data_IF_997706248106
#
_entry.id   IF_997706248106
#
_cell.length_a   1.000
_cell.length_b   1.000
_cell.length_c   1.000
_cell.angle_alpha   90.00
_cell.angle_beta   90.00
_cell.angle_gamma   90.00
#
_symmetry.space_group_name_H-M   'P 1'
#
loop_
_entity.id
_entity.type
_entity.pdbx_description
1 polymer ?
#
# COMPACT_ATOMS: atom_id res chain seq x y z
N UNK A 1 10.04 -13.56 12.80
CA UNK A 1 9.29 -12.51 12.76
C UNK A 1 9.44 -12.24 11.09
N UNK A 2 8.80 -12.24 10.09
CA UNK A 2 9.08 -12.16 8.76
C UNK A 2 9.95 -10.90 8.31
N UNK A 3 9.73 -10.33 7.06
CA UNK A 3 10.43 -9.00 6.39
C UNK A 3 8.89 -8.03 6.97
N UNK A 4 8.10 -8.83 6.25
CA UNK A 4 6.76 -7.80 6.27
C UNK A 4 6.10 -7.37 7.16
N UNK A 5 6.27 -8.59 8.53
CA UNK A 5 6.01 -8.33 10.07
C UNK A 5 6.76 -6.97 10.67
N UNK A 6 7.94 -7.05 10.01
CA UNK A 6 9.23 -5.63 10.64
C UNK A 6 8.61 -4.68 9.98
N UNK A 7 8.50 -4.56 9.06
CA UNK A 7 8.25 -3.63 8.00
C UNK A 7 7.11 -3.00 8.60
N UNK A 8 5.77 -3.89 9.10
CA UNK A 8 4.53 -3.31 9.20
C UNK A 8 4.80 -2.36 10.47
N UNK A 9 5.23 -3.18 11.69
CA UNK A 9 5.63 -2.66 13.00
C UNK A 9 6.66 -1.11 12.37
N UNK A 10 7.74 -0.99 11.70
CA UNK A 10 7.94 0.16 11.77
C UNK A 10 7.22 1.15 11.34
N UNK A 11 6.33 0.82 10.13
CA UNK A 11 5.26 1.95 9.48
C UNK A 11 4.08 2.49 11.13
N UNK A 12 4.05 1.10 11.40
CA UNK A 12 3.16 1.87 12.66
C UNK A 12 3.52 2.34 13.74
N UNK A 13 5.06 2.43 13.89
CA UNK A 13 5.57 3.19 14.72
C UNK A 13 5.65 4.69 13.87
N UNK A 14 6.35 4.72 12.83
CA UNK A 14 5.97 6.15 12.13
C UNK A 14 4.77 6.57 11.97
N UNK A 15 3.91 5.93 11.71
CA UNK A 15 2.64 6.44 11.69
C UNK A 15 1.88 6.78 13.42
N UNK A 16 2.11 6.40 14.30
CA UNK A 16 1.66 6.73 15.82
C UNK A 16 2.70 8.22 15.81
N UNK A 17 4.42 8.44 15.74
CA UNK A 17 4.69 9.81 15.11
C UNK A 17 3.71 10.90 14.36
N UNK A 18 3.88 10.50 13.16
CA UNK A 18 2.91 11.53 12.68
C UNK A 18 1.35 11.87 12.84
N UNK A 19 1.04 11.25 13.56
CA UNK A 19 -0.38 11.41 14.20
C UNK A 19 0.08 12.48 15.55
N UNK A 20 0.94 12.62 16.48
CA UNK A 20 1.22 13.13 17.82
C UNK A 20 1.90 14.80 16.97
N UNK A 21 2.32 14.20 15.64
CA UNK A 21 2.96 15.55 14.55
C UNK A 21 1.52 16.26 14.14
N UNK A 22 0.43 15.73 14.01
CA UNK A 22 -0.77 15.79 12.88
C UNK A 22 -0.26 16.34 11.85
N UNK A 23 0.70 15.54 11.51
CA UNK A 23 1.12 15.44 10.02
C UNK A 23 0.50 14.38 9.25
N UNK A 24 -0.50 15.48 8.18
CA UNK A 24 -1.72 14.42 7.28
C UNK A 24 -1.28 14.07 6.30
N UNK A 25 -0.08 14.51 5.83
CA UNK A 25 0.80 13.77 4.58
C UNK A 25 1.37 12.62 4.44
N UNK A 26 2.00 12.53 5.92
CA UNK A 26 2.75 11.32 6.63
C UNK A 26 1.97 10.27 6.96
N UNK A 27 0.73 10.64 7.59
CA UNK A 27 -0.42 10.04 7.91
C UNK A 27 -1.03 9.09 6.64
N UNK A 28 -1.50 9.79 5.16
CA UNK A 28 -1.63 9.60 4.44
C UNK A 28 -0.55 8.68 3.43
N UNK A 29 0.23 8.85 3.58
CA UNK A 29 1.33 8.20 2.95
C UNK A 29 1.36 6.94 3.65
N UNK A 30 1.38 6.82 4.80
CA UNK A 30 2.33 5.53 5.79
C UNK A 30 0.88 4.51 5.59
N UNK A 31 -0.27 4.94 5.65
CA UNK A 31 -1.51 4.01 5.33
C UNK A 31 -1.62 3.18 3.91
N UNK A 32 -1.26 4.36 3.46
CA UNK A 32 -1.13 3.29 1.75
C UNK A 32 -0.38 2.41 1.91
N UNK A 33 1.31 2.96 2.18
CA UNK A 33 2.16 1.88 2.38
C UNK A 33 1.79 0.23 3.09
N UNK A 34 0.97 0.77 4.32
CA UNK A 34 0.55 -0.67 5.11
C UNK A 34 -0.76 -1.33 4.20
N UNK A 35 -1.36 -1.08 3.40
CA UNK A 35 -2.50 -1.34 2.37
C UNK A 35 -1.58 -1.60 1.23
N UNK A 36 -0.89 -1.46 0.67
CA UNK A 36 -0.05 -2.04 -0.22
C UNK A 36 0.39 -3.47 0.34
N UNK A 37 1.36 -3.45 1.16
CA UNK A 37 1.93 -4.60 1.90
C UNK A 37 0.98 -5.50 2.00
N UNK A 38 -0.54 -5.86 2.98
CA UNK A 38 -1.36 -6.23 2.95
C UNK A 38 -2.07 -6.55 1.80
N UNK A 39 -2.34 -5.70 0.69
CA UNK A 39 -2.94 -6.46 -0.58
C UNK A 39 -1.88 -6.98 -1.47
N UNK A 40 -0.68 -7.08 -0.80
CA UNK A 40 0.46 -7.86 -1.77
C UNK A 40 1.08 -9.48 -0.71
N UNK A 41 0.72 -9.68 0.11
CA UNK A 41 0.08 -10.60 1.02
C UNK A 41 -1.32 -11.01 0.64
N UNK A 42 -2.44 -11.20 0.09
CA UNK A 42 -3.37 -11.20 -0.24
C UNK A 42 -3.06 -12.08 -1.48
N UNK A 43 -3.14 -13.57 -1.82
CA UNK A 43 -3.13 -14.20 -2.79
C UNK A 43 -4.51 -13.48 -3.89
N UNK A 44 -4.02 -12.92 -4.90
CA UNK A 44 -5.10 -12.77 -5.66
C UNK A 44 -6.49 -14.06 -5.96
N UNK A 45 -7.58 -13.95 -5.68
CA UNK A 45 -8.22 -15.17 -6.19
C UNK A 45 -7.76 -15.12 -7.41
N UNK A 46 -7.61 -16.46 -7.92
CA UNK A 46 -7.72 -16.88 -9.47
C UNK A 46 -8.60 -15.93 -9.90
N UNK A 47 -8.48 -15.54 -10.95
CA UNK A 47 -9.39 -14.92 -12.16
C UNK A 47 -10.45 -15.95 -12.39
N UNK A 48 -11.50 -15.73 -11.65
CA UNK A 48 -12.95 -16.80 -11.81
C UNK A 48 -13.70 -15.66 -13.06
N UNK A 49 -13.42 -16.05 -14.25
CA UNK A 49 -14.27 -15.60 -15.17
C UNK A 49 -15.68 -15.62 -14.83
N UNK A 50 -15.94 -15.00 -14.14
CA UNK A 50 -17.60 -14.46 -13.96
C UNK A 50 -18.27 -13.40 -15.56
N UNK A 51 -17.97 -13.76 -16.26
CA UNK A 51 -18.65 -13.80 -17.37
C UNK A 51 -19.94 -13.76 -17.41
N UNK A 52 -20.82 -12.99 -17.53
CA UNK A 52 -22.13 -13.15 -18.26
C UNK A 52 -23.00 -13.92 -16.66
N UNK A 53 -24.46 -12.61 -16.10
CA UNK A 53 -25.59 -12.67 -16.40
C UNK A 53 -26.25 -13.71 -15.32
N UNK A 54 -27.33 -13.53 -14.64
CA UNK A 54 -28.18 -14.13 -14.15
C UNK A 54 -28.72 -13.85 -12.66
N UNK A 55 -30.21 -13.83 -12.43
CA UNK A 55 -30.11 -13.68 -10.98
C UNK A 55 -30.32 -14.25 -9.66
N UNK A 56 -29.09 -14.45 -8.78
CA UNK A 56 -28.49 -15.00 -7.80
C UNK A 56 -29.86 -15.45 -6.75
N UNK A 57 -29.96 -16.74 -7.17
CA UNK A 57 -30.89 -17.47 -5.79
C UNK A 57 -29.98 -18.74 -5.55
N UNK A 58 -29.69 -18.50 -3.85
CA UNK A 58 -29.33 -19.56 -3.30
C UNK A 58 -28.50 -20.55 -3.90
N UNK A 59 -27.53 -20.77 -3.02
CA UNK A 59 -26.93 -21.62 -2.33
C UNK A 59 -26.30 -21.57 -1.14
N UNK A 60 -26.82 -22.51 -0.10
CA UNK A 60 -26.09 -22.83 1.04
C UNK A 60 -24.30 -23.05 1.12
N UNK A 61 -24.17 -22.88 2.35
CA UNK A 61 -22.96 -24.24 2.98
C UNK A 61 -21.53 -23.92 2.66
N UNK A 62 -20.23 -23.40 3.10
CA UNK A 62 -19.42 -23.43 2.48
C UNK A 62 -18.46 -21.86 3.61
N UNK A 63 -18.33 -22.27 4.50
CA UNK A 63 -17.56 -21.68 5.08
C UNK A 63 -16.01 -21.77 4.96
N UNK A 64 -15.76 -21.23 3.73
CA UNK A 64 -14.56 -20.71 2.99
C UNK A 64 -13.54 -20.51 4.14
N UNK A 65 -12.97 -21.51 4.68
CA UNK A 65 -11.34 -21.26 5.19
C UNK A 65 -10.79 -21.47 4.00
N UNK A 66 -10.79 -20.36 3.11
CA UNK A 66 -9.83 -20.23 2.66
C UNK A 66 -8.65 -19.33 3.09
N UNK A 67 -8.38 -19.84 4.22
CA UNK A 67 -6.85 -19.28 4.50
C UNK A 67 -6.07 -19.59 3.44
N UNK A 68 -6.04 -18.72 2.30
CA UNK A 68 -5.01 -18.64 1.30
C UNK A 68 -3.92 -17.97 2.02
N UNK A 69 -3.08 -18.93 1.90
CA UNK A 69 -1.74 -19.02 2.34
C UNK A 69 -1.43 -17.35 2.07
N UNK A 70 -0.95 -16.21 3.17
CA UNK A 70 -0.53 -14.94 2.68
C UNK A 70 0.86 -15.36 2.30
N UNK A 71 0.98 -14.63 1.09
CA UNK A 71 2.59 -14.84 0.34
C UNK A 71 3.34 -14.15 1.20
N UNK A 72 4.27 -14.61 1.14
CA UNK A 72 5.75 -14.30 2.03
C UNK A 72 6.34 -13.49 1.63
N UNK A 73 6.45 -12.20 1.80
CA UNK A 73 6.89 -11.00 1.03
C UNK A 73 8.49 -11.02 1.54
N UNK A 74 9.80 -11.00 0.82
CA UNK A 74 10.89 -10.27 0.90
C UNK A 74 11.08 -8.96 1.15
N UNK A 75 12.27 -8.43 1.59
CA UNK A 75 12.62 -7.14 1.88
C UNK A 75 12.21 -6.65 0.72
N UNK A 76 12.91 -6.88 0.34
CA UNK A 76 13.06 -6.80 -1.30
C UNK A 76 11.75 -6.32 -2.11
N UNK A 77 10.97 -7.42 -2.00
CA UNK A 77 9.38 -7.12 -2.37
C UNK A 77 8.57 -5.58 -1.95
N UNK A 78 9.13 -5.44 -0.66
CA UNK A 78 8.23 -4.71 0.02
C UNK A 78 9.16 -3.60 0.13
N UNK A 79 10.56 -3.16 -0.12
CA UNK A 79 11.05 -2.47 -0.61
C UNK A 79 10.45 -1.57 -2.37
N UNK A 80 10.82 -2.32 -3.01
CA UNK A 80 9.41 -2.36 -4.39
C UNK A 80 8.13 -2.09 -4.75
N UNK A 81 7.08 -3.06 -3.85
CA UNK A 81 6.02 -1.78 -3.59
C UNK A 81 6.03 -0.56 -3.05
N UNK A 82 7.03 -0.19 -1.65
CA UNK A 82 6.78 0.84 -1.47
C UNK A 82 7.47 2.22 -2.24
N UNK A 83 8.43 1.54 -3.32
CA UNK A 83 9.23 2.32 -4.05
C UNK A 83 8.15 2.50 -5.23
N UNK A 84 7.52 1.86 -5.58
CA UNK A 84 6.70 1.95 -6.63
C UNK A 84 5.32 2.85 -6.45
N UNK A 85 4.94 3.12 -4.93
CA UNK A 85 3.75 4.11 -4.20
C UNK A 85 4.50 5.11 -4.89
N UNK A 86 5.90 5.31 -4.27
CA UNK A 86 6.26 7.12 -4.35
C UNK A 86 6.32 7.30 -6.12
N UNK A 87 6.39 6.16 -6.97
CA UNK A 87 6.92 6.67 -7.99
C UNK A 87 5.64 7.19 -8.84
N UNK A 88 4.11 6.26 -8.61
CA UNK A 88 3.17 6.68 -9.02
C UNK A 88 2.22 7.96 -8.44
N UNK A 89 3.44 8.37 -7.28
CA UNK A 89 2.96 9.61 -6.55
C UNK A 89 3.49 11.01 -7.15
N UNK A 90 4.86 10.59 -8.06
CA UNK A 90 5.43 11.42 -8.43
C UNK A 90 5.27 11.50 -10.04
N UNK A 91 4.60 10.21 -10.74
CA UNK A 91 3.46 10.37 -12.00
C UNK A 91 2.66 11.22 -12.06
N UNK A 92 2.09 11.27 -10.80
CA UNK A 92 0.72 11.81 -11.27
C UNK A 92 0.57 13.56 -11.28
N UNK A 93 1.86 14.63 -10.76
CA UNK A 93 1.47 16.04 -11.19
C UNK A 93 1.54 16.20 -12.43
N UNK A 94 2.16 14.86 -13.23
CA UNK A 94 2.50 15.67 -14.65
C UNK A 94 1.29 15.59 -15.49
N UNK A 95 0.06 15.27 -14.72
CA UNK A 95 -1.18 14.73 -15.45
C UNK A 95 -2.03 16.23 -14.67
N UNK A 96 -1.73 16.82 -13.74
CA UNK A 96 -2.29 17.66 -13.00
C UNK A 96 -1.81 19.26 -13.04
N UNK A 97 -0.82 19.75 -13.53
CA UNK A 97 -0.40 20.75 -13.97
C UNK A 97 -0.99 21.16 -14.68
N UNK A 98 -1.12 20.88 -15.73
CA UNK A 98 -2.14 21.23 -17.40
C UNK A 98 -3.56 21.69 -16.93
N UNK A 99 -4.23 21.82 -15.38
CA UNK A 99 -5.11 22.09 -15.13
C UNK A 99 -5.45 22.94 -13.36
N UNK A 100 -4.16 23.49 -13.04
CA UNK A 100 -3.74 24.56 -12.67
C UNK A 100 -4.03 23.91 -11.00
N UNK A 101 -3.98 22.84 -11.00
CA UNK A 101 -4.15 22.32 -9.33
C UNK A 101 -2.52 22.00 -8.81
N UNK A 102 -1.91 23.11 -8.35
CA UNK A 102 -0.37 23.14 -8.06
C UNK A 102 -0.54 22.43 -6.63
N UNK A 103 -1.87 22.44 -5.89
CA UNK A 103 -1.57 22.65 -4.43
C UNK A 103 -1.61 20.87 -4.25
N UNK A 104 -2.25 20.42 -5.29
CA UNK A 104 -2.25 18.69 -5.57
C UNK A 104 -1.36 18.11 -5.58
N UNK A 105 -0.44 18.77 -6.69
CA UNK A 105 0.65 18.11 -7.51
C UNK A 105 1.59 18.27 -6.34
N UNK A 106 2.05 19.36 -4.99
CA UNK A 106 2.82 19.40 -3.86
C UNK A 106 2.37 18.54 -2.68
N UNK A 107 0.92 18.24 -2.70
CA UNK A 107 0.44 17.22 -1.50
C UNK A 107 1.41 15.67 -1.86
N UNK A 108 1.10 15.43 -3.44
CA UNK A 108 1.42 14.00 -4.33
C UNK A 108 2.99 14.04 -3.82
N UNK A 109 3.78 14.99 -4.28
CA UNK A 109 5.30 15.10 -3.81
C UNK A 109 5.63 15.07 -2.66
N UNK A 110 5.53 15.73 -2.17
CA UNK A 110 5.02 15.49 -0.26
C UNK A 110 4.77 13.93 0.01
N UNK A 111 3.78 13.74 0.02
CA UNK A 111 3.32 12.40 0.17
C UNK A 111 4.82 10.85 -0.29
N UNK A 112 5.10 11.29 -1.86
CA UNK A 112 6.50 10.41 -2.01
C UNK A 112 7.12 10.88 -1.16
N UNK A 113 8.19 12.23 -1.26
CA UNK A 113 8.94 12.55 -0.18
C UNK A 113 8.76 11.26 1.51
N UNK A 114 7.67 10.91 1.94
CA UNK A 114 7.54 10.49 3.18
C UNK A 114 7.96 9.13 2.73
N UNK A 115 7.83 8.42 1.79
CA UNK A 115 7.67 7.22 1.58
C UNK A 115 9.51 6.97 1.15
N UNK A 116 9.98 7.78 0.34
CA UNK A 116 11.21 7.57 0.15
C UNK A 116 12.26 7.65 1.23
N UNK A 117 11.98 8.64 2.28
CA UNK A 117 12.48 9.28 3.50
C UNK A 117 12.42 7.53 4.21
N UNK A 118 10.98 6.53 4.15
CA UNK A 118 11.08 5.55 4.94
C UNK A 118 11.93 4.71 4.38
N UNK A 119 12.00 4.92 3.24
CA UNK A 119 12.60 3.40 2.71
C UNK A 119 14.37 3.84 3.05
N UNK A 120 14.90 4.41 3.47
CA UNK A 120 16.38 5.25 4.24
C UNK A 120 16.34 4.93 5.22
N UNK A 121 15.04 5.25 5.89
CA UNK A 121 15.46 5.09 7.60
C UNK A 121 15.20 3.47 7.76
N UNK A 122 14.86 2.72 7.02
CA UNK A 122 14.99 0.73 7.28
C UNK A 122 15.68 0.19 6.78
N UNK A 123 16.59 -0.23 7.39
CA UNK A 123 18.21 -0.74 6.88
C UNK A 123 18.02 -1.92 6.15
N UNK A 124 18.45 -2.30 4.59
CA UNK A 124 18.46 -3.35 4.05
C UNK A 124 18.93 -5.04 4.49
N UNK A 125 18.15 -5.69 4.26
CA UNK A 125 18.57 -6.84 4.80
C UNK A 125 17.75 -7.62 6.27
N UNK A 126 16.36 -6.66 6.94
CA UNK A 126 15.55 -7.07 7.74
C UNK A 126 15.04 -8.36 7.69
#
# INVERSE_FOLDING_TARGET
MTPAELWRENLRRSLLSARKARDTTSITAIRSALSAIDNAETPLPDQTDTRTGGPIAGAVSGLGSTEVARRVLSDREIRGLIQAEADERLAAPAEYIANGHDSRASDLQSQAAVLTRLLGQTPEGV
#
